data_IF_821399674305
#
_entry.id   IF_821399674305
#
_cell.length_a   1.000
_cell.length_b   1.000
_cell.length_c   1.000
_cell.angle_alpha   90.00
_cell.angle_beta   90.00
_cell.angle_gamma   90.00
#
_symmetry.space_group_name_H-M   'P 1'
#
loop_
_entity.id
_entity.type
_entity.pdbx_description
1 polymer ?
#
# COMPACT_ATOMS: atom_id res chain seq x y z
N UNK A 1 34.15 17.39 28.27
CA UNK A 1 33.39 18.04 28.99
C UNK A 1 31.85 17.32 28.44
N UNK A 2 31.08 16.38 28.33
CA UNK A 2 29.88 15.90 29.69
C UNK A 2 28.90 16.77 28.54
N UNK A 3 27.56 16.27 28.10
CA UNK A 3 26.92 15.80 28.42
C UNK A 3 26.08 15.18 27.41
N UNK A 4 25.55 13.69 26.96
CA UNK A 4 24.15 13.07 27.44
C UNK A 4 24.55 11.79 27.34
N UNK A 5 23.69 10.49 28.34
CA UNK A 5 23.72 9.64 28.27
C UNK A 5 22.87 9.46 29.61
N UNK A 6 21.53 9.15 29.23
CA UNK A 6 20.72 8.69 30.44
C UNK A 6 19.62 7.23 29.61
N UNK A 7 20.18 6.58 30.84
CA UNK A 7 19.78 4.92 30.38
C UNK A 7 18.53 4.94 31.18
N UNK A 8 17.02 4.82 31.04
CA UNK A 8 15.96 4.64 32.00
C UNK A 8 15.68 3.12 31.88
N UNK A 9 16.03 2.20 32.53
CA UNK A 9 14.89 1.14 32.27
C UNK A 9 13.96 1.50 33.62
N UNK A 10 12.74 1.16 32.99
CA UNK A 10 11.59 0.52 34.33
C UNK A 10 10.59 -0.53 33.73
N UNK A 11 10.58 -1.57 34.46
CA UNK A 11 9.38 -2.72 34.42
C UNK A 11 8.73 -2.66 35.38
N UNK A 12 7.57 -3.79 34.83
CA UNK A 12 6.81 -4.30 35.67
C UNK A 12 5.16 -3.12 36.26
N UNK A 13 4.03 -3.74 35.57
CA UNK A 13 3.05 -4.85 36.13
C UNK A 13 2.14 -4.69 35.00
N UNK A 14 1.79 -5.93 35.13
CA UNK A 14 0.91 -6.92 35.36
C UNK A 14 -0.44 -6.86 35.45
N UNK A 15 -1.49 -7.14 35.16
CA UNK A 15 -3.27 -7.58 35.35
C UNK A 15 -3.10 -8.55 34.15
N UNK A 16 -3.45 -9.96 34.59
CA UNK A 16 -3.64 -10.64 33.80
C UNK A 16 -5.55 -10.78 34.12
N UNK A 17 -6.20 -11.83 32.96
CA UNK A 17 -7.43 -12.46 33.24
C UNK A 17 -8.20 -12.22 31.97
N UNK A 18 -8.83 -13.12 31.61
CA UNK A 18 -8.72 -14.42 31.53
C UNK A 18 -9.41 -15.52 30.14
N UNK A 19 -8.62 -16.69 30.51
CA UNK A 19 -8.91 -17.68 29.31
C UNK A 19 -10.04 -18.46 30.46
N UNK A 20 -11.26 -18.63 29.34
CA UNK A 20 -12.17 -20.22 29.62
C UNK A 20 -12.22 -20.85 28.25
N UNK A 21 -11.95 -22.18 28.45
CA UNK A 21 -12.08 -22.95 27.53
C UNK A 21 -13.37 -23.71 28.17
N UNK A 22 -14.08 -24.29 27.34
CA UNK A 22 -15.14 -25.11 27.07
C UNK A 22 -15.24 -26.43 28.07
N UNK A 23 -16.42 -26.98 28.47
CA UNK A 23 -17.22 -27.84 28.31
C UNK A 23 -18.51 -27.46 28.43
N UNK A 24 -19.58 -28.29 27.53
CA UNK A 24 -19.56 -29.79 27.22
C UNK A 24 -21.26 -30.19 28.60
N UNK A 25 -22.34 -29.92 27.66
CA UNK A 25 -23.60 -31.31 27.91
C UNK A 25 -24.88 -31.18 26.59
N UNK A 26 -24.97 -32.48 26.80
CA UNK A 26 -26.08 -32.95 25.52
C UNK A 26 -27.36 -32.60 26.24
N UNK A 27 -28.37 -32.54 24.82
CA UNK A 27 -29.61 -33.03 24.89
C UNK A 27 -30.22 -33.20 26.19
N UNK A 28 -31.55 -32.74 25.99
CA UNK A 28 -33.19 -33.43 26.59
C UNK A 28 -34.00 -32.96 25.67
N UNK A 29 -34.99 -33.69 25.12
CA UNK A 29 -36.08 -33.01 24.20
C UNK A 29 -37.66 -32.43 25.63
N UNK A 30 -38.32 -31.92 24.65
CA UNK A 30 -39.66 -31.70 26.09
C UNK A 30 -40.70 -30.82 25.09
N UNK A 31 -41.62 -31.60 24.60
CA UNK A 31 -42.60 -30.92 23.80
C UNK A 31 -44.09 -30.61 24.79
N UNK A 32 -45.15 -29.76 23.93
CA UNK A 32 -46.21 -29.91 24.29
C UNK A 32 -46.94 -28.59 25.43
N UNK A 33 -47.24 -27.96 25.13
CA UNK A 33 -49.06 -27.27 24.99
C UNK A 33 -49.62 -26.41 25.96
N UNK A 34 -50.63 -25.89 25.45
CA UNK A 34 -51.72 -24.99 26.48
C UNK A 34 -51.19 -23.80 27.13
N UNK A 35 -52.07 -22.51 26.55
CA UNK A 35 -52.99 -22.23 26.42
C UNK A 35 -53.45 -20.25 26.23
N UNK A 36 -54.21 -19.84 25.81
CA UNK A 36 -55.51 -18.27 25.98
C UNK A 36 -54.58 -16.93 26.47
N UNK A 37 -54.99 -16.46 25.08
CA UNK A 37 -55.90 -14.77 25.20
C UNK A 37 -55.47 -13.53 25.88
N UNK A 38 -54.80 -13.17 24.67
CA UNK A 38 -55.56 -11.82 24.58
C UNK A 38 -55.25 -10.82 25.59
N UNK A 39 -54.61 -9.56 25.10
CA UNK A 39 -54.48 -8.39 25.30
C UNK A 39 -54.28 -7.04 24.48
N UNK A 40 -55.07 -6.51 24.09
CA UNK A 40 -54.96 -5.34 23.05
C UNK A 40 -53.62 -4.19 23.70
N UNK A 41 -53.58 -3.12 22.93
CA UNK A 41 -52.29 -2.83 22.07
C UNK A 41 -51.99 -1.59 22.53
N UNK A 42 -50.52 -1.55 21.97
CA UNK A 42 -49.69 -0.43 22.23
C UNK A 42 -49.03 -0.12 20.89
N UNK A 43 -49.38 1.08 20.37
CA UNK A 43 -48.71 2.12 19.13
C UNK A 43 -47.49 2.21 19.53
N UNK A 44 -46.33 1.70 19.56
CA UNK A 44 -45.07 2.40 19.53
C UNK A 44 -44.15 2.73 18.18
N UNK A 45 -44.41 3.64 17.38
CA UNK A 45 -44.40 4.07 15.96
C UNK A 45 -42.65 4.17 16.28
N UNK A 46 -42.19 3.26 14.86
CA UNK A 46 -41.06 3.74 14.38
C UNK A 46 -40.03 4.90 14.81
N UNK A 47 -39.12 5.04 15.69
CA UNK A 47 -38.63 6.58 15.31
C UNK A 47 -37.60 5.86 14.15
N UNK A 48 -37.79 6.22 13.25
CA UNK A 48 -36.87 6.36 11.71
C UNK A 48 -36.45 7.94 12.15
N UNK A 49 -35.65 7.97 12.91
CA UNK A 49 -34.68 9.23 13.16
C UNK A 49 -33.59 9.11 12.64
N UNK A 50 -33.30 9.39 11.09
CA UNK A 50 -32.32 9.55 10.37
C UNK A 50 -30.57 10.10 11.34
N UNK A 51 -30.10 8.65 11.45
CA UNK A 51 -28.86 8.79 11.72
C UNK A 51 -28.22 9.17 10.11
N UNK A 52 -27.56 9.99 9.54
CA UNK A 52 -26.87 10.31 9.07
C UNK A 52 -25.55 9.87 9.07
N UNK A 53 -25.55 8.93 8.03
CA UNK A 53 -24.12 8.28 7.17
C UNK A 53 -22.94 9.22 7.61
N UNK A 54 -22.61 9.28 9.00
CA UNK A 54 -21.34 9.29 9.40
C UNK A 54 -20.15 8.13 10.06
N UNK A 55 -20.34 7.33 8.70
CA UNK A 55 -19.21 6.39 8.38
C UNK A 55 -18.23 7.03 8.07
N UNK A 56 -17.66 8.13 9.15
CA UNK A 56 -16.73 8.43 8.70
C UNK A 56 -15.61 8.11 9.29
N UNK A 57 -15.08 6.98 8.02
CA UNK A 57 -13.55 6.04 8.33
C UNK A 57 -12.66 6.69 8.01
N UNK A 58 -12.26 7.23 9.69
CA UNK A 58 -10.97 7.72 9.79
C UNK A 58 -9.62 7.02 9.36
N UNK A 59 -9.63 6.78 8.19
CA UNK A 59 -8.00 5.97 7.88
C UNK A 59 -7.50 6.94 8.58
N UNK A 60 -6.66 6.93 9.80
CA UNK A 60 -6.00 7.18 10.62
C UNK A 60 -4.86 7.48 9.68
N UNK A 61 -4.12 8.56 9.74
CA UNK A 61 -2.71 8.86 9.32
C UNK A 61 -2.02 8.32 8.86
N UNK A 62 -2.25 8.24 7.55
CA UNK A 62 -1.23 7.15 6.41
C UNK A 62 -0.12 7.94 6.61
N UNK A 63 0.77 6.87 7.19
CA UNK A 63 2.00 6.75 7.38
C UNK A 63 2.34 6.37 5.75
N UNK A 64 3.88 7.42 5.43
CA UNK A 64 3.82 7.29 4.05
C UNK A 64 4.60 5.79 3.68
N UNK A 65 3.49 5.01 2.80
CA UNK A 65 3.45 3.87 2.28
C UNK A 65 4.20 3.81 0.97
N UNK A 66 5.11 3.31 1.12
CA UNK A 66 6.00 3.06 -0.33
C UNK A 66 4.51 2.46 -1.39
N UNK A 67 4.74 2.55 -2.51
CA UNK A 67 3.76 1.99 -3.26
C UNK A 67 4.34 1.76 -4.79
N UNK A 68 4.66 0.31 -5.12
CA UNK A 68 4.52 -0.24 -6.26
C UNK A 68 4.06 -0.79 -7.57
N UNK A 69 3.87 0.21 -8.07
CA UNK A 69 2.67 -0.31 -9.52
C UNK A 69 3.26 -1.61 -10.95
N UNK A 70 2.52 -2.61 -10.81
CA UNK A 70 2.93 -2.94 -12.06
C UNK A 70 1.84 -3.19 -12.80
N UNK A 71 2.08 -2.11 -13.66
CA UNK A 71 1.76 -1.82 -14.99
C UNK A 71 1.01 -2.93 -15.88
N UNK A 72 0.07 -2.88 -16.54
CA UNK A 72 -1.28 -3.80 -16.95
C UNK A 72 -1.28 -3.56 -18.51
N UNK A 73 -1.51 -2.68 -18.79
CA UNK A 73 -1.43 -1.70 -20.08
C UNK A 73 -1.33 -0.38 -20.24
N UNK A 74 -1.46 0.46 -21.56
CA UNK A 74 -1.54 1.81 -21.79
C UNK A 74 -2.43 2.84 -21.25
N UNK A 75 -3.51 2.48 -20.68
CA UNK A 75 -4.41 2.45 -20.37
C UNK A 75 -4.43 2.96 -18.34
N UNK A 76 -3.78 1.80 -18.11
CA UNK A 76 -3.41 1.60 -16.67
C UNK A 76 -1.99 2.69 -16.54
N UNK A 77 -0.93 2.68 -17.55
CA UNK A 77 0.31 3.53 -17.33
C UNK A 77 -0.33 4.88 -17.45
N UNK A 78 -0.89 5.32 -18.24
CA UNK A 78 -1.68 6.72 -18.48
C UNK A 78 -2.39 7.15 -16.99
N UNK A 79 -3.15 6.50 -16.35
CA UNK A 79 -3.74 6.94 -15.31
C UNK A 79 -3.20 7.04 -13.76
N UNK A 80 -1.73 5.71 -14.02
CA UNK A 80 -1.03 5.72 -12.68
C UNK A 80 0.25 6.11 -12.70
N UNK A 81 0.74 6.61 -13.90
CA UNK A 81 2.19 7.40 -14.24
C UNK A 81 2.14 8.20 -15.00
N UNK A 82 1.43 8.83 -15.69
CA UNK A 82 1.01 9.91 -16.59
C UNK A 82 0.33 11.33 -15.62
N UNK A 83 -0.82 10.77 -14.88
CA UNK A 83 -1.61 11.39 -14.35
C UNK A 83 -1.29 11.11 -12.76
N UNK A 84 -0.31 10.92 -12.57
CA UNK A 84 0.31 10.61 -10.95
C UNK A 84 0.50 12.30 -10.63
N UNK A 85 0.40 12.75 -9.71
CA UNK A 85 0.39 14.05 -8.47
C UNK A 85 2.32 13.94 -7.97
N UNK A 86 2.78 12.87 -7.40
CA UNK A 86 3.43 12.56 -7.35
C UNK A 86 4.71 12.02 -8.66
N UNK A 87 5.74 12.42 -8.38
CA UNK A 87 7.17 11.56 -8.92
C UNK A 87 7.21 10.46 -8.97
N UNK A 88 7.44 9.66 -9.96
CA UNK A 88 7.44 8.12 -10.45
C UNK A 88 8.46 7.87 -11.18
N UNK A 89 9.52 6.54 -10.53
CA UNK A 89 10.62 5.78 -11.29
C UNK A 89 9.61 4.53 -11.73
N UNK A 90 9.66 4.84 -13.25
CA UNK A 90 9.42 3.67 -14.20
C UNK A 90 10.50 3.01 -14.16
N UNK A 91 10.65 0.83 -13.74
CA UNK A 91 11.51 0.63 -14.51
C UNK A 91 10.62 -0.20 -15.62
N UNK A 92 11.41 -0.78 -16.57
CA UNK A 92 11.06 -1.38 -17.70
C UNK A 92 11.64 -2.81 -17.48
N UNK A 93 11.35 -3.53 -17.49
CA UNK A 93 12.12 -4.75 -17.23
C UNK A 93 11.47 -6.25 -18.03
N UNK A 94 11.93 -7.39 -18.06
CA UNK A 94 11.34 -8.59 -18.63
C UNK A 94 11.56 -9.46 -17.32
N UNK A 95 10.86 -10.32 -17.38
CA UNK A 95 11.22 -12.08 -16.70
C UNK A 95 12.46 -12.47 -16.52
N UNK A 96 12.90 -12.79 -17.53
CA UNK A 96 13.78 -13.45 -18.59
C UNK A 96 15.39 -12.76 -17.72
N UNK A 97 14.96 -11.03 -17.15
CA UNK A 97 16.22 -10.13 -17.61
C UNK A 97 17.09 -10.47 -16.09
N UNK A 98 18.27 -11.08 -15.96
CA UNK A 98 19.01 -11.39 -14.57
C UNK A 98 19.32 -9.76 -14.21
N UNK A 99 19.86 -8.79 -14.84
CA UNK A 99 20.17 -7.50 -13.98
C UNK A 99 19.05 -6.92 -13.26
N UNK A 100 17.76 -7.18 -14.18
CA UNK A 100 16.78 -6.30 -13.94
C UNK A 100 16.17 -7.45 -12.28
N UNK A 101 16.58 -8.26 -11.71
CA UNK A 101 16.01 -8.96 -10.35
C UNK A 101 17.26 -8.40 -9.58
N UNK A 102 18.22 -8.06 -10.22
CA UNK A 102 19.23 -7.53 -9.17
C UNK A 102 18.91 -5.92 -8.56
N UNK A 103 18.55 -4.96 -9.87
CA UNK A 103 18.44 -3.59 -9.73
C UNK A 103 16.87 -3.53 -8.63
N UNK A 104 15.89 -4.22 -9.16
CA UNK A 104 14.34 -3.94 -8.64
C UNK A 104 14.11 -4.06 -7.46
N UNK A 105 14.77 -4.91 -6.44
CA UNK A 105 15.29 -4.94 -5.01
C UNK A 105 16.29 -3.24 -4.63
N UNK A 106 16.56 -3.43 -5.32
CA UNK A 106 17.53 -1.93 -4.60
C UNK A 106 16.89 -0.15 -5.39
N UNK A 107 16.08 -0.60 -5.99
CA UNK A 107 15.40 1.01 -6.25
C UNK A 107 14.50 0.69 -5.16
N UNK A 108 13.45 -0.45 -4.59
CA UNK A 108 12.61 -0.56 -4.03
C UNK A 108 13.15 0.02 -2.81
N UNK A 109 14.20 -0.22 -2.08
CA UNK A 109 15.05 -0.08 -1.20
C UNK A 109 15.22 1.10 -0.68
N UNK A 110 15.48 2.20 -1.84
CA UNK A 110 16.06 3.47 -1.75
C UNK A 110 14.85 4.79 -1.81
N UNK A 111 13.44 3.97 -2.66
CA UNK A 111 12.43 4.74 -2.23
C UNK A 111 11.70 4.59 -1.87
N UNK A 112 11.80 3.61 -0.73
CA UNK A 112 11.11 3.19 0.18
C UNK A 112 11.25 4.30 1.78
N UNK A 113 12.59 4.75 1.58
CA UNK A 113 13.06 5.82 2.34
C UNK A 113 12.20 6.68 1.80
N UNK A 114 12.52 7.06 1.19
CA UNK A 114 11.43 8.84 0.53
C UNK A 114 10.46 9.11 1.54
N UNK A 115 9.71 7.65 1.81
CA UNK A 115 8.19 8.12 2.57
C UNK A 115 7.33 8.33 2.14
N UNK A 116 6.75 7.95 1.20
CA UNK A 116 5.84 7.69 -0.49
C UNK A 116 5.72 9.25 -0.69
N UNK A 117 7.27 10.19 -1.14
CA UNK A 117 7.41 10.76 -1.89
C UNK A 117 7.36 10.84 -3.38
N UNK A 118 7.88 9.33 -3.54
CA UNK A 118 8.25 8.87 -5.14
C UNK A 118 7.52 7.71 -5.11
N UNK A 119 7.00 7.50 -5.78
CA UNK A 119 6.13 6.03 -6.25
C UNK A 119 7.02 5.22 -7.70
N UNK A 120 7.11 4.16 -7.70
CA UNK A 120 7.50 3.40 -8.77
C UNK A 120 7.00 2.55 -9.59
N UNK A 121 6.69 2.39 -10.33
CA UNK A 121 5.82 1.85 -11.49
C UNK A 121 7.15 0.51 -12.13
N UNK A 122 6.07 -0.71 -12.07
CA UNK A 122 7.15 -1.90 -13.45
C UNK A 122 6.43 -1.99 -14.91
N UNK A 123 7.25 -1.98 -15.78
CA UNK A 123 7.06 -2.09 -17.21
C UNK A 123 7.42 -3.60 -17.46
N UNK A 124 6.58 -4.02 -17.59
CA UNK A 124 7.01 -5.61 -18.06
C UNK A 124 7.24 -5.12 -19.93
N UNK A 125 8.51 -5.52 -20.48
CA UNK A 125 8.55 -5.38 -21.76
C UNK A 125 8.23 -6.47 -22.87
N UNK A 126 7.70 -7.07 -22.57
CA UNK A 126 6.82 -8.71 -23.24
C UNK A 126 5.53 -8.49 -22.92
N UNK A 127 5.11 -7.75 -22.34
CA UNK A 127 3.72 -7.45 -22.07
C UNK A 127 3.18 -5.99 -22.50
N UNK A 128 3.80 -4.82 -22.45
CA UNK A 128 4.06 -4.13 -23.29
C UNK A 128 5.08 -3.20 -24.06
N UNK A 129 5.08 -3.53 -25.03
CA UNK A 129 5.74 -3.88 -26.04
C UNK A 129 5.57 -2.19 -26.50
N UNK A 130 4.63 -2.13 -27.07
CA UNK A 130 4.14 -0.62 -28.08
C UNK A 130 4.34 0.26 -26.94
N UNK A 131 4.21 0.45 -25.78
CA UNK A 131 5.13 1.10 -24.28
C UNK A 131 5.80 1.34 -24.69
N UNK A 132 6.59 0.31 -24.44
CA UNK A 132 8.17 0.34 -24.36
C UNK A 132 8.90 1.30 -25.45
N UNK A 133 8.22 0.97 -26.63
CA UNK A 133 8.75 1.51 -28.26
C UNK A 133 8.83 3.04 -27.68
N UNK A 134 7.64 3.43 -27.26
CA UNK A 134 7.38 4.66 -27.47
C UNK A 134 8.57 5.34 -26.52
N UNK A 135 8.54 4.97 -25.02
CA UNK A 135 9.36 5.53 -24.50
C UNK A 135 11.06 5.26 -25.22
N UNK A 136 11.21 4.70 -26.03
CA UNK A 136 12.19 4.42 -26.39
C UNK A 136 12.92 3.54 -25.94
N UNK A 137 12.59 2.50 -25.30
CA UNK A 137 13.65 1.14 -24.69
C UNK A 137 13.98 0.15 -25.74
N UNK A 138 15.25 0.05 -25.59
CA UNK A 138 16.14 -0.41 -26.83
C UNK A 138 16.83 -1.67 -25.87
N UNK A 139 16.48 -1.96 -24.77
CA UNK A 139 17.21 -3.04 -23.81
C UNK A 139 16.86 -2.74 -22.26
N UNK A 140 16.43 -3.83 -21.69
CA UNK A 140 16.74 -4.03 -20.48
C UNK A 140 17.23 -4.15 -19.60
N UNK A 141 17.34 -3.89 -17.70
CA UNK A 141 16.71 -2.74 -17.09
C UNK A 141 16.83 -1.37 -18.27
N UNK A 142 15.86 -0.46 -17.92
CA UNK A 142 15.56 0.94 -18.78
C UNK A 142 14.92 1.56 -17.59
N UNK A 143 15.67 2.51 -17.10
CA UNK A 143 14.84 3.67 -15.98
C UNK A 143 14.52 5.06 -15.98
N UNK A 144 13.19 5.43 -15.83
CA UNK A 144 13.06 6.97 -16.15
C UNK A 144 12.57 7.71 -14.91
N UNK A 145 13.00 8.54 -14.84
CA UNK A 145 12.38 9.13 -13.70
C UNK A 145 11.03 10.34 -14.06
N UNK A 146 10.18 10.17 -13.64
CA UNK A 146 9.04 11.13 -14.10
C UNK A 146 8.28 11.93 -13.45
N UNK A 147 7.62 13.17 -13.77
CA UNK A 147 7.01 14.01 -13.21
C UNK A 147 6.62 15.14 -13.78
N UNK A 148 4.71 15.24 -13.26
CA UNK A 148 4.05 15.79 -14.15
C UNK A 148 3.99 15.06 -15.59
N UNK A 149 3.59 14.17 -15.96
CA UNK A 149 3.63 13.38 -17.28
C UNK A 149 4.66 13.15 -17.84
N UNK A 150 6.05 13.87 -17.78
CA UNK A 150 7.35 14.01 -18.14
C UNK A 150 8.62 13.43 -18.17
N UNK A 151 8.91 13.15 -18.60
CA UNK A 151 10.53 11.75 -18.47
C UNK A 151 11.64 13.37 -18.15
N UNK A 152 12.70 13.35 -16.72
CA UNK A 152 12.87 13.99 -16.16
C UNK A 152 14.45 13.55 -16.73
N UNK A 153 14.80 12.15 -16.34
CA UNK A 153 15.93 11.76 -16.63
C UNK A 153 16.20 10.20 -16.80
N UNK A 154 16.80 9.87 -17.32
CA UNK A 154 17.00 8.07 -17.81
C UNK A 154 18.02 7.82 -17.54
N UNK A 155 18.52 6.13 -17.00
CA UNK A 155 19.63 5.34 -17.42
C UNK A 155 19.12 3.98 -17.85
N UNK A 156 20.42 3.05 -18.64
CA UNK A 156 19.79 1.89 -19.10
C UNK A 156 21.06 1.39 -17.91
N UNK A 157 20.67 0.05 -17.79
CA UNK A 157 21.42 -1.05 -17.45
C UNK A 157 21.61 -1.29 -15.83
N UNK A 158 22.51 -1.98 -15.07
CA UNK A 158 22.51 -2.04 -13.81
C UNK A 158 23.88 -1.16 -13.30
N UNK A 159 23.16 -0.53 -12.30
CA UNK A 159 24.01 0.64 -11.52
C UNK A 159 23.88 0.81 -10.62
N UNK A 160 25.27 1.19 -9.35
CA UNK A 160 25.60 1.35 -7.90
C UNK A 160 24.67 1.97 -7.11
N UNK A 161 24.48 1.71 -5.98
CA UNK A 161 23.47 2.73 -5.52
C UNK A 161 23.50 4.09 -5.49
N UNK A 162 24.74 4.73 -5.17
CA UNK A 162 25.10 5.63 -5.08
C UNK A 162 25.04 7.08 -6.43
N UNK A 163 24.70 5.91 -7.45
CA UNK A 163 23.59 6.53 -8.72
C UNK A 163 22.81 6.58 -8.85
N UNK A 164 22.21 5.60 -8.11
CA UNK A 164 20.84 5.28 -7.90
C UNK A 164 20.08 6.54 -7.40
N UNK A 165 20.90 6.60 -5.65
CA UNK A 165 20.45 8.17 -4.63
C UNK A 165 21.00 9.05 -5.53
N UNK A 166 21.59 9.30 -6.13
CA UNK A 166 21.73 11.07 -6.82
C UNK A 166 20.34 10.79 -8.19
N UNK A 167 20.45 9.78 -8.34
CA UNK A 167 18.97 9.73 -9.74
C UNK A 167 17.86 9.74 -8.79
N UNK A 168 17.48 9.76 -8.28
CA UNK A 168 16.45 9.73 -7.05
C UNK A 168 16.15 11.54 -6.77
N UNK A 169 17.30 11.78 -6.28
CA UNK A 169 17.13 13.19 -5.21
C UNK A 169 17.08 14.31 -6.47
N UNK A 170 17.96 14.27 -7.47
CA UNK A 170 17.44 15.11 -8.77
C UNK A 170 15.75 15.07 -9.01
N UNK A 171 15.51 13.97 -8.99
CA UNK A 171 13.87 14.14 -9.56
C UNK A 171 13.28 14.83 -8.13
N UNK A 172 13.46 15.12 -7.07
CA UNK A 172 12.64 15.42 -6.24
C UNK A 172 13.06 16.95 -6.02
N UNK A 173 14.18 17.59 -6.78
CA UNK A 173 14.59 18.87 -6.54
C UNK A 173 14.47 19.57 -7.86
N UNK A 174 13.81 19.11 -8.69
CA UNK A 174 13.03 19.88 -10.09
C UNK A 174 11.95 20.03 -10.19
#
# INVERSE_FOLDING_TARGET
MNVARQLFRQSARISQCSKVVLTGLWQTTGLHHFAHVGLKPAMLRPCLSLQSNITRFMSSTESGKFEVINVQDEDDFKKRVLESENPIIVAFHATWCGPCKLLGPRLEKLLSEEKGKVRMARVDIDENSDLAMDYGVRSVPTVLAMKNGKVQSQFVGLIDDDKIQTFVDKLLIT
#
